data_IF_621204198442
#
_entry.id   IF_621204198442
#
_cell.length_a   1.000
_cell.length_b   1.000
_cell.length_c   1.000
_cell.angle_alpha   90.00
_cell.angle_beta   90.00
_cell.angle_gamma   90.00
#
_symmetry.space_group_name_H-M   'P 1'
#
loop_
_entity.id
_entity.type
_entity.pdbx_description
1 polymer ?
#
# COMPACT_ATOMS: atom_id res chain seq x y z
N UNK A 1 -0.68 -5.40 7.27
CA UNK A 1 0.52 -5.03 7.87
C UNK A 1 0.64 -5.77 9.15
N UNK A 2 -0.27 -6.73 9.66
CA UNK A 2 -0.55 -7.73 10.92
C UNK A 2 0.10 -8.86 10.38
N UNK A 3 -0.24 -9.15 9.16
CA UNK A 3 0.55 -10.69 8.70
C UNK A 3 2.18 -10.63 8.66
N UNK A 4 2.51 -9.48 8.32
CA UNK A 4 3.84 -9.22 8.40
C UNK A 4 4.52 -9.10 9.85
N UNK A 5 4.00 -8.46 10.73
CA UNK A 5 4.15 -7.99 12.37
C UNK A 5 4.11 -9.41 12.83
N UNK A 6 3.14 -10.16 12.39
CA UNK A 6 2.58 -11.63 13.19
C UNK A 6 4.34 -12.05 12.77
N UNK A 7 4.56 -12.28 12.01
CA UNK A 7 5.18 -13.29 11.22
C UNK A 7 6.93 -12.96 11.53
N UNK A 8 7.21 -11.40 11.76
CA UNK A 8 8.20 -11.23 11.91
C UNK A 8 8.47 -11.12 13.62
N UNK A 9 7.66 -11.12 14.46
CA UNK A 9 7.37 -11.18 16.19
C UNK A 9 7.72 -12.73 16.39
N UNK A 10 6.92 -13.61 15.61
CA UNK A 10 7.24 -15.43 15.71
C UNK A 10 8.74 -15.59 15.36
N UNK A 11 9.09 -14.92 14.60
CA UNK A 11 10.16 -15.68 14.07
C UNK A 11 11.53 -14.84 15.34
N UNK A 12 11.43 -13.85 15.74
CA UNK A 12 12.18 -12.82 16.97
C UNK A 12 12.16 -14.12 18.15
N UNK A 13 10.63 -14.27 18.66
CA UNK A 13 10.53 -15.03 19.77
C UNK A 13 11.47 -16.74 19.18
N UNK A 14 11.03 -17.10 17.97
CA UNK A 14 12.31 -18.48 17.94
C UNK A 14 13.33 -18.50 17.89
N UNK A 15 13.60 -17.21 17.53
CA UNK A 15 15.44 -17.07 17.55
C UNK A 15 15.80 -16.84 18.86
N UNK A 16 15.35 -16.55 19.66
CA UNK A 16 15.36 -15.79 21.17
C UNK A 16 15.49 -14.45 21.48
N UNK A 17 15.30 -13.77 20.39
CA UNK A 17 15.07 -12.30 20.19
C UNK A 17 13.75 -11.72 21.02
N UNK A 18 14.17 -10.40 21.06
CA UNK A 18 13.12 -9.91 21.92
C UNK A 18 12.48 -8.70 21.38
N UNK A 19 10.64 -9.19 20.96
CA UNK A 19 10.07 -8.13 19.81
C UNK A 19 9.46 -7.22 20.26
N UNK A 20 9.85 -6.09 20.05
CA UNK A 20 9.63 -4.61 20.54
C UNK A 20 8.49 -3.91 19.79
N UNK A 21 7.29 -3.35 19.78
CA UNK A 21 6.94 -2.71 18.74
C UNK A 21 6.45 -1.56 19.45
N UNK A 22 6.16 -0.71 18.41
CA UNK A 22 6.33 0.83 18.63
C UNK A 22 4.74 1.10 18.16
N UNK A 23 4.01 1.57 18.86
CA UNK A 23 2.47 1.91 18.38
C UNK A 23 2.97 3.15 17.72
N UNK A 24 1.57 3.56 17.07
CA UNK A 24 1.74 5.04 16.16
C UNK A 24 2.80 5.49 15.82
N UNK A 25 3.95 4.74 14.76
CA UNK A 25 4.79 4.83 14.10
C UNK A 25 5.36 5.82 14.98
N UNK A 26 6.54 7.01 14.49
CA UNK A 26 7.09 7.85 14.98
C UNK A 26 7.15 8.20 16.20
N UNK A 27 5.57 9.26 16.37
CA UNK A 27 4.98 9.80 16.86
C UNK A 27 4.78 8.94 18.14
N UNK A 28 3.95 7.65 18.28
CA UNK A 28 4.22 6.62 19.44
C UNK A 28 5.64 6.28 19.69
N UNK A 29 6.79 6.11 19.24
CA UNK A 29 7.76 6.11 19.50
C UNK A 29 8.16 7.59 20.73
N UNK A 30 8.66 8.89 20.08
CA UNK A 30 8.46 10.02 20.98
C UNK A 30 7.52 10.13 22.27
N UNK A 31 6.27 9.48 22.19
CA UNK A 31 5.63 9.25 23.25
C UNK A 31 5.60 8.18 24.65
N UNK A 32 6.76 7.09 23.73
CA UNK A 32 7.04 6.25 24.44
C UNK A 32 6.30 4.87 24.37
N UNK A 33 5.52 4.84 23.64
CA UNK A 33 4.35 3.66 23.35
C UNK A 33 4.90 2.75 22.66
N UNK A 34 5.72 1.93 23.64
CA UNK A 34 6.51 0.99 23.05
C UNK A 34 6.13 -0.31 23.83
N UNK A 35 5.51 -1.50 23.30
CA UNK A 35 5.33 -2.87 24.45
C UNK A 35 6.28 -4.05 23.43
N UNK A 36 6.69 -4.71 24.67
CA UNK A 36 6.91 -6.00 24.05
C UNK A 36 6.13 -7.23 23.97
N UNK A 37 5.77 -7.84 21.98
CA UNK A 37 5.02 -8.56 22.21
C UNK A 37 5.42 -9.92 22.41
N UNK A 38 4.07 -10.38 22.74
CA UNK A 38 4.26 -12.46 23.20
C UNK A 38 3.91 -12.75 22.18
N UNK A 39 4.23 -14.02 22.26
CA UNK A 39 3.51 -15.21 20.66
C UNK A 39 2.53 -15.34 20.93
N UNK A 40 1.50 -15.36 22.13
CA UNK A 40 0.06 -15.09 21.84
C UNK A 40 -0.49 -13.74 21.59
N UNK A 41 0.08 -12.69 21.72
CA UNK A 41 -0.30 -11.40 21.82
C UNK A 41 -0.54 -11.04 20.06
N UNK A 42 0.50 -11.82 19.41
CA UNK A 42 -0.24 -11.35 17.79
C UNK A 42 -0.98 -12.61 17.23
N UNK A 43 -1.37 -13.33 17.77
CA UNK A 43 -2.61 -14.92 17.56
C UNK A 43 -3.68 -13.67 16.68
N UNK A 44 -4.24 -14.39 15.50
CA UNK A 44 -4.83 -14.04 14.56
C UNK A 44 -4.73 -12.83 14.12
N UNK A 45 -3.30 -12.03 14.37
CA UNK A 45 -3.17 -11.14 13.39
C UNK A 45 -3.05 -11.16 11.88
N UNK A 46 -2.73 -12.63 11.56
CA UNK A 46 -2.57 -12.99 9.91
C UNK A 46 -4.09 -12.61 9.17
N UNK A 47 -4.67 -12.54 9.74
CA UNK A 47 -6.60 -12.51 9.07
C UNK A 47 -6.86 -10.95 8.81
N UNK A 48 -6.21 -10.56 9.97
CA UNK A 48 -7.18 -9.21 10.14
C UNK A 48 -6.70 -7.99 9.12
N UNK A 49 -7.11 -7.91 8.53
CA UNK A 49 -6.76 -6.05 7.77
C UNK A 49 -6.35 -4.74 8.78
N UNK A 50 -6.10 -3.59 8.11
CA UNK A 50 -5.21 -2.53 8.73
C UNK A 50 -3.78 -2.75 9.52
N UNK A 51 -3.84 -2.56 10.73
CA UNK A 51 -2.61 -2.53 11.31
C UNK A 51 -2.92 -2.16 13.14
N UNK A 52 -2.72 -3.26 14.12
CA UNK A 52 -3.23 -3.24 15.13
C UNK A 52 -2.27 -2.38 16.25
N UNK A 53 -0.94 -2.23 15.75
CA UNK A 53 -0.42 -1.16 16.30
C UNK A 53 -0.23 0.18 15.94
N UNK A 54 -1.45 0.17 14.83
CA UNK A 54 -1.46 1.71 14.53
C UNK A 54 -0.53 2.56 13.55
N UNK A 55 -1.06 3.03 12.62
CA UNK A 55 0.10 3.76 11.73
C UNK A 55 -0.65 5.37 11.46
N UNK A 56 0.63 6.33 11.48
CA UNK A 56 0.55 7.64 10.93
C UNK A 56 1.65 7.85 9.90
N UNK A 57 1.84 8.95 9.18
CA UNK A 57 1.98 9.74 8.58
C UNK A 57 3.37 10.25 9.16
N UNK A 58 3.52 10.38 10.72
CA UNK A 58 4.62 11.18 10.99
C UNK A 58 6.08 10.53 10.65
N UNK A 59 6.74 11.62 10.32
CA UNK A 59 8.51 11.35 10.10
C UNK A 59 9.09 11.64 11.05
N UNK A 60 10.62 11.04 10.85
CA UNK A 60 11.62 11.04 11.99
C UNK A 60 11.88 12.92 12.23
N UNK A 61 12.26 13.03 10.72
CA UNK A 61 12.44 14.82 10.99
C UNK A 61 11.99 15.48 12.07
N UNK A 62 10.96 15.70 12.46
CA UNK A 62 10.34 16.22 13.32
C UNK A 62 10.85 16.38 14.72
N UNK A 63 11.81 15.21 15.21
CA UNK A 63 12.58 15.42 16.29
C UNK A 63 13.44 14.26 16.38
N UNK A 64 14.67 14.21 15.15
CA UNK A 64 15.66 13.05 14.79
C UNK A 64 16.22 13.24 16.03
N UNK A 65 16.96 14.06 17.11
CA UNK A 65 17.28 13.68 18.25
C UNK A 65 16.97 12.64 19.69
N UNK A 66 15.31 13.35 20.15
CA UNK A 66 14.64 12.46 20.44
C UNK A 66 14.47 11.30 20.26
N UNK A 67 13.85 10.93 18.70
CA UNK A 67 13.86 9.65 18.29
C UNK A 67 15.44 8.51 18.80
N UNK A 68 16.66 9.42 18.56
CA UNK A 68 17.67 8.66 18.47
C UNK A 68 18.27 8.60 20.02
N UNK A 69 17.60 9.45 21.14
CA UNK A 69 17.49 9.15 22.49
C UNK A 69 16.11 7.83 23.03
N UNK A 70 15.28 7.56 22.25
CA UNK A 70 14.59 6.97 22.33
C UNK A 70 15.08 5.10 21.98
N UNK A 71 15.70 5.10 20.71
CA UNK A 71 16.62 4.21 19.99
C UNK A 71 17.66 3.44 21.56
N UNK A 72 18.45 4.27 21.85
CA UNK A 72 19.25 4.03 23.05
C UNK A 72 19.06 4.02 24.08
N UNK A 73 18.06 4.70 24.75
CA UNK A 73 17.03 3.89 25.92
C UNK A 73 16.29 2.67 25.34
N UNK A 74 15.87 2.19 24.44
CA UNK A 74 15.41 1.39 24.76
C UNK A 74 16.14 -0.28 24.33
N UNK A 75 17.36 0.12 23.77
CA UNK A 75 18.91 -0.85 23.12
C UNK A 75 18.50 -1.75 22.22
N UNK A 76 17.61 -1.02 20.85
CA UNK A 76 17.03 -1.57 19.80
C UNK A 76 18.51 -2.12 18.80
N UNK A 77 18.53 -3.42 18.08
CA UNK A 77 18.97 -3.74 17.74
C UNK A 77 19.19 -3.95 16.06
N UNK A 78 17.98 -4.09 15.94
CA UNK A 78 17.28 -3.40 14.80
C UNK A 78 16.00 -2.92 14.51
N UNK A 79 15.94 -2.60 13.02
CA UNK A 79 14.27 -2.07 13.34
C UNK A 79 14.32 -2.64 11.94
N UNK A 80 12.52 -2.79 11.85
CA UNK A 80 12.07 -2.98 10.82
C UNK A 80 10.59 -2.40 10.42
N UNK A 81 11.02 -1.84 9.16
CA UNK A 81 9.66 -0.83 8.78
C UNK A 81 8.67 -1.47 7.66
N UNK A 82 7.50 -1.04 8.30
CA UNK A 82 6.15 -1.64 7.30
C UNK A 82 5.32 -0.71 7.22
N UNK A 83 5.45 -0.08 5.94
CA UNK A 83 4.66 1.35 5.39
C UNK A 83 4.91 1.66 4.07
N UNK A 84 4.07 2.38 3.54
CA UNK A 84 4.40 2.99 2.21
C UNK A 84 5.64 3.66 2.33
N UNK A 85 5.20 4.93 1.52
CA UNK A 85 6.19 5.56 1.07
C UNK A 85 6.97 6.59 2.02
N UNK A 86 6.42 6.69 2.84
CA UNK A 86 6.59 7.74 3.94
C UNK A 86 7.56 7.33 4.76
N UNK A 87 7.09 5.96 4.70
CA UNK A 87 8.50 5.37 5.61
C UNK A 87 9.53 5.00 4.53
N UNK A 88 9.32 5.13 3.46
CA UNK A 88 11.10 4.97 2.81
C UNK A 88 11.54 6.31 2.57
N UNK A 89 11.09 7.45 2.92
CA UNK A 89 11.37 8.79 3.43
C UNK A 89 12.35 8.53 4.79
N UNK A 90 11.80 8.07 5.66
CA UNK A 90 11.41 7.72 6.60
C UNK A 90 13.39 7.03 7.03
N UNK A 91 13.41 5.80 6.13
CA UNK A 91 14.67 4.97 6.00
C UNK A 91 15.70 5.76 5.42
N UNK A 92 15.40 6.94 4.51
CA UNK A 92 16.67 7.85 4.04
C UNK A 92 17.01 8.84 5.31
N UNK A 93 15.89 9.41 5.96
CA UNK A 93 16.57 10.42 7.42
C UNK A 93 16.93 9.79 8.33
N UNK A 94 16.67 8.64 8.21
CA UNK A 94 17.28 7.74 9.57
C UNK A 94 19.41 7.13 8.95
N UNK A 95 19.02 7.08 7.13
CA UNK A 95 20.12 6.48 7.16
C UNK A 95 21.43 7.59 7.26
N UNK A 96 20.88 9.14 6.99
CA UNK A 96 21.60 10.34 6.30
C UNK A 96 22.51 10.58 8.30
N UNK A 97 20.98 10.59 9.01
CA UNK A 97 20.88 10.61 10.52
C UNK A 97 22.11 10.06 11.27
N UNK A 98 22.81 8.91 10.67
CA UNK A 98 23.87 7.68 10.96
C UNK A 98 25.05 8.44 11.30
N UNK A 99 25.15 9.32 10.69
CA UNK A 99 26.58 10.43 10.80
C UNK A 99 26.36 11.68 12.29
N UNK A 100 25.44 11.74 12.56
CA UNK A 100 25.04 12.46 13.89
C UNK A 100 24.71 11.93 14.84
N UNK A 101 24.39 10.61 14.58
CA UNK A 101 23.85 9.85 16.10
C UNK A 101 23.93 7.63 15.66
N UNK A 102 24.91 7.60 16.69
CA UNK A 102 25.50 6.39 16.71
C UNK A 102 24.51 5.57 16.63
N UNK A 103 23.41 5.77 17.44
CA UNK A 103 22.02 4.94 17.82
C UNK A 103 21.54 4.28 16.76
N UNK A 104 21.45 5.12 15.42
CA UNK A 104 21.04 4.36 14.06
C UNK A 104 22.54 3.70 13.36
N UNK A 105 23.31 3.47 13.75
CA UNK A 105 24.27 2.02 13.01
C UNK A 105 23.66 0.96 14.10
N UNK A 106 22.95 0.85 13.32
CA UNK A 106 21.61 -0.81 13.58
C UNK A 106 21.03 -1.08 12.12
N UNK A 107 20.90 -1.92 11.56
CA UNK A 107 20.15 -2.79 10.38
C UNK A 107 18.85 -2.48 10.67
N UNK A 108 18.26 -1.38 9.65
CA UNK A 108 16.89 -1.35 9.42
C UNK A 108 16.61 -1.62 8.19
N UNK A 109 15.00 -1.83 7.86
CA UNK A 109 14.93 -2.72 6.66
C UNK A 109 13.26 -2.10 6.61
N UNK A 110 12.87 -1.65 5.09
CA UNK A 110 11.77 -1.66 4.90
C UNK A 110 11.32 -2.67 4.38
N UNK A 111 9.94 -3.14 4.65
CA UNK A 111 9.12 -3.72 3.86
C UNK A 111 8.22 -2.70 3.47
N UNK A 112 7.77 -2.95 2.24
CA UNK A 112 6.41 -2.08 1.62
C UNK A 112 5.41 -2.63 1.55
N UNK A 113 4.23 -1.49 2.17
CA UNK A 113 2.83 -1.88 3.08
C UNK A 113 2.05 -1.13 2.21
N UNK A 114 1.79 -0.64 1.05
CA UNK A 114 0.62 0.34 0.61
C UNK A 114 -0.41 -0.29 -0.68
N UNK A 115 -1.65 0.04 -0.50
CA UNK A 115 -2.35 -0.38 -1.92
C UNK A 115 -1.99 0.34 -3.17
N UNK A 116 -1.40 1.54 -3.35
CA UNK A 116 -0.96 1.82 -4.17
C UNK A 116 0.11 1.80 -5.20
N UNK A 117 1.29 0.71 -4.19
CA UNK A 117 2.25 -0.27 -5.09
C UNK A 117 3.21 1.29 -5.44
N UNK A 118 3.26 1.98 -4.40
CA UNK A 118 3.88 3.68 -5.05
C UNK A 118 5.46 3.48 -4.29
N UNK A 119 5.88 2.51 -3.79
CA UNK A 119 6.82 2.61 -3.05
C UNK A 119 8.52 2.21 -4.05
N UNK A 120 8.93 2.76 -4.30
CA UNK A 120 10.50 2.33 -5.55
C UNK A 120 10.74 1.06 -4.99
N UNK A 121 11.91 0.62 -6.01
CA UNK A 121 12.38 -0.82 -6.07
C UNK A 121 11.67 -1.95 -5.05
N UNK A 122 10.76 -1.63 -5.39
CA UNK A 122 9.81 -3.06 -5.47
C UNK A 122 8.67 -2.89 -6.44
N UNK A 123 8.40 -4.10 -7.27
CA UNK A 123 6.97 -4.15 -8.35
C UNK A 123 6.11 -4.81 -7.43
N UNK A 124 6.58 -5.18 -5.92
CA UNK A 124 5.13 -5.62 -5.07
C UNK A 124 5.33 -5.04 -3.93
N UNK A 125 3.84 -4.29 -3.41
CA UNK A 125 4.32 -3.65 -2.20
C UNK A 125 2.52 -4.74 -1.22
N UNK A 126 2.76 -5.00 -0.14
CA UNK A 126 1.63 -5.65 1.05
C UNK A 126 0.56 -4.63 0.55
N UNK A 127 -0.91 -5.52 0.36
CA UNK A 127 -2.08 -4.92 0.05
C UNK A 127 -2.60 -4.40 -0.84
N UNK A 128 -1.63 -4.39 -2.35
CA UNK A 128 -1.68 -4.18 -3.58
C UNK A 128 -3.13 -4.59 -4.37
N UNK A 129 -2.40 -6.10 -3.72
CA UNK A 129 -3.10 -7.45 -4.09
C UNK A 129 -4.84 -7.55 -3.75
N UNK A 130 -4.79 -6.87 -2.44
CA UNK A 130 -6.13 -7.18 -1.70
C UNK A 130 -7.17 -5.54 -2.12
N UNK A 131 -6.29 -4.98 -2.00
CA UNK A 131 -6.71 -3.74 -3.25
C UNK A 131 -7.32 -3.81 -4.92
N UNK A 132 -6.33 -4.59 -5.24
CA UNK A 132 -7.01 -4.82 -6.65
C UNK A 132 -8.41 -5.76 -6.58
N UNK A 133 -8.24 -6.92 -5.91
CA UNK A 133 -8.89 -7.84 -5.71
C UNK A 133 -10.31 -6.88 -5.58
N UNK A 134 -10.42 -6.26 -4.18
CA UNK A 134 -11.96 -5.40 -4.41
C UNK A 134 -12.02 -4.19 -5.31
N UNK A 135 -11.37 -3.84 -6.11
CA UNK A 135 -11.44 -3.10 -7.22
C UNK A 135 -12.54 -4.25 -8.26
N UNK A 136 -11.76 -5.55 -8.41
CA UNK A 136 -12.40 -6.24 -9.46
C UNK A 136 -13.70 -6.89 -8.74
N UNK A 137 -14.06 -7.37 -7.44
CA UNK A 137 -15.53 -7.09 -7.29
C UNK A 137 -16.14 -6.11 -7.30
N UNK A 138 -15.99 -5.24 -6.96
CA UNK A 138 -16.32 -3.78 -7.01
C UNK A 138 -17.04 -3.55 -8.72
N UNK A 139 -15.81 -3.59 -9.70
CA UNK A 139 -16.14 -3.21 -11.19
C UNK A 139 -16.88 -5.01 -11.71
N UNK A 140 -16.96 -5.82 -11.45
CA UNK A 140 -18.17 -7.03 -11.74
C UNK A 140 -19.37 -6.47 -11.62
N UNK A 141 -19.29 -6.18 -9.86
CA UNK A 141 -21.27 -5.62 -9.45
C UNK A 141 -21.65 -5.15 -10.50
N UNK A 142 -20.47 -3.21 -10.58
CA UNK A 142 -20.71 -2.60 -11.63
C UNK A 142 -21.52 -2.54 -12.94
N UNK A 143 -20.47 -4.01 -13.33
CA UNK A 143 -20.49 -4.52 -14.80
C UNK A 143 -21.99 -5.14 -14.87
N UNK A 144 -22.18 -6.17 -13.82
CA UNK A 144 -23.51 -6.70 -14.15
C UNK A 144 -24.42 -5.54 -13.81
N UNK A 145 -24.76 -4.76 -12.89
CA UNK A 145 -25.81 -3.72 -13.03
C UNK A 145 -26.15 -2.47 -14.26
N UNK A 146 -24.96 -2.78 -14.63
CA UNK A 146 -24.35 -1.70 -16.07
C UNK A 146 -25.21 -2.78 -17.10
N UNK A 147 -25.13 -3.77 -17.38
CA UNK A 147 -25.89 -4.54 -18.36
C UNK A 147 -27.17 -4.70 -18.16
N UNK A 148 -27.75 -5.63 -16.97
CA UNK A 148 -28.58 -5.44 -16.53
C UNK A 148 -29.78 -3.94 -16.94
N UNK A 149 -29.19 -3.09 -16.78
CA UNK A 149 -29.80 -1.36 -17.27
C UNK A 149 -30.17 -1.49 -19.01
N UNK A 150 -28.97 -1.74 -19.36
CA UNK A 150 -28.96 -1.68 -20.43
C UNK A 150 -28.18 0.14 -20.94
N UNK A 151 -27.10 0.03 -21.90
CA UNK A 151 -26.75 1.05 -22.48
C UNK A 151 -26.07 2.17 -21.45
N UNK A 152 -25.45 1.86 -20.31
CA UNK A 152 -24.66 2.74 -19.39
C UNK A 152 -23.27 2.39 -19.29
N UNK A 153 -22.58 3.67 -19.03
CA UNK A 153 -21.31 3.49 -18.87
C UNK A 153 -20.77 4.20 -17.55
N UNK A 154 -20.32 3.50 -16.52
CA UNK A 154 -19.96 3.90 -15.59
C UNK A 154 -18.16 4.62 -15.09
N UNK A 155 -18.04 5.58 -14.84
CA UNK A 155 -16.93 6.28 -14.39
C UNK A 155 -16.63 5.66 -12.75
N UNK A 156 -15.50 4.60 -12.83
CA UNK A 156 -15.15 4.21 -11.75
C UNK A 156 -14.01 4.85 -10.93
N UNK A 157 -14.24 5.97 -9.58
CA UNK A 157 -12.74 6.28 -9.36
C UNK A 157 -11.96 5.71 -7.65
N UNK A 158 -10.73 5.17 -8.86
CA UNK A 158 -10.07 4.69 -7.90
C UNK A 158 -8.88 5.42 -7.17
N UNK A 159 -8.00 4.92 -5.96
CA UNK A 159 -7.00 5.71 -5.04
C UNK A 159 -5.95 5.19 -5.21
N UNK A 160 -4.80 5.65 -6.14
CA UNK A 160 -3.97 4.93 -6.54
C UNK A 160 -2.90 6.14 -6.20
N UNK A 161 -3.05 7.55 -5.03
CA UNK A 161 -2.00 8.54 -5.34
C UNK A 161 -1.87 8.82 -6.68
N UNK A 162 -0.61 9.32 -6.70
CA UNK A 162 0.20 9.76 -7.65
C UNK A 162 0.86 8.34 -8.30
N UNK A 163 -0.15 7.11 -8.56
CA UNK A 163 0.56 6.02 -9.32
C UNK A 163 -0.57 5.01 -9.80
N UNK A 164 -0.38 5.13 -11.09
CA UNK A 164 -2.07 4.61 -11.99
C UNK A 164 -1.52 3.19 -12.22
N UNK A 165 -0.92 2.45 -11.00
CA UNK A 165 -0.36 1.03 -10.83
C UNK A 165 -1.80 -0.07 -11.00
N UNK A 166 -2.46 0.67 -9.79
CA UNK A 166 -3.90 -0.39 -9.60
C UNK A 166 -4.55 0.24 -10.41
N UNK A 167 -4.46 1.04 -10.99
CA UNK A 167 -5.70 1.11 -12.49
C UNK A 167 -5.49 0.84 -13.53
N UNK A 168 -4.26 0.44 -13.69
CA UNK A 168 -3.72 -0.22 -15.12
C UNK A 168 -4.18 -1.73 -14.73
N UNK A 169 -3.73 -2.08 -13.39
CA UNK A 169 -3.51 -3.42 -13.59
C UNK A 169 -5.42 -4.30 -13.23
N UNK A 170 -6.35 -3.36 -12.71
CA UNK A 170 -7.79 -3.37 -12.77
C UNK A 170 -8.47 -3.37 -14.00
N UNK A 171 -8.02 -2.45 -15.16
CA UNK A 171 -8.33 -2.26 -16.23
C UNK A 171 -8.67 -3.67 -17.21
N UNK A 172 -7.07 -3.92 -16.90
CA UNK A 172 -6.88 -5.49 -17.76
C UNK A 172 -7.32 -7.13 -16.43
N UNK A 173 -7.55 -6.71 -15.60
CA UNK A 173 -8.41 -7.79 -14.79
C UNK A 173 -9.70 -7.68 -14.95
N UNK A 174 -10.27 -6.23 -15.24
CA UNK A 174 -12.00 -6.10 -15.06
C UNK A 174 -12.58 -6.33 -17.19
N UNK A 175 -11.28 -6.13 -17.97
CA UNK A 175 -11.78 -5.69 -19.55
C UNK A 175 -12.04 -4.50 -19.31
N UNK A 176 -12.02 -3.51 -18.48
CA UNK A 176 -12.47 -2.18 -18.92
C UNK A 176 -12.39 -1.54 -20.31
N UNK A 177 -12.81 -0.73 -20.54
CA UNK A 177 -12.71 -0.06 -22.18
C UNK A 177 -11.63 0.89 -22.06
N UNK A 178 -11.19 1.95 -20.93
CA UNK A 178 -10.91 3.03 -20.74
C UNK A 178 -10.11 3.40 -19.24
N UNK A 179 -9.36 3.53 -19.45
CA UNK A 179 -8.33 4.02 -18.13
C UNK A 179 -7.55 5.23 -18.06
N UNK A 180 -7.55 6.35 -17.05
CA UNK A 180 -7.00 7.93 -16.58
C UNK A 180 -6.26 7.38 -15.55
N UNK A 181 -5.03 7.68 -15.67
CA UNK A 181 -3.54 7.46 -14.78
C UNK A 181 -3.37 8.93 -14.56
N UNK A 182 -2.34 9.10 -13.46
CA UNK A 182 -1.22 10.20 -13.19
C UNK A 182 -0.14 10.74 -13.89
N UNK A 183 -0.05 9.28 -14.76
CA UNK A 183 1.29 9.39 -15.54
C UNK A 183 0.82 9.98 -16.90
N UNK A 184 -0.18 9.68 -17.54
CA UNK A 184 -0.60 10.34 -18.81
C UNK A 184 -1.56 11.34 -18.82
N UNK A 185 -2.33 11.71 -17.80
CA UNK A 185 -2.76 13.04 -17.47
C UNK A 185 -4.12 13.10 -18.78
N UNK A 186 -4.71 13.68 -18.47
CA UNK A 186 -6.03 14.12 -19.00
C UNK A 186 -5.80 15.00 -19.95
N UNK A 187 -6.30 15.32 -21.44
CA UNK A 187 -6.52 16.97 -22.71
C UNK A 187 -8.01 16.43 -22.99
N UNK A 188 -8.33 17.59 -23.48
CA UNK A 188 -9.43 17.77 -24.22
C UNK A 188 -9.24 16.73 -25.87
N UNK A 189 -8.30 16.47 -26.67
CA UNK A 189 -7.98 15.75 -27.42
C UNK A 189 -8.04 14.55 -27.09
N UNK A 190 -7.82 13.59 -26.06
CA UNK A 190 -7.59 12.57 -24.97
C UNK A 190 -9.12 12.11 -25.25
N UNK A 191 -9.69 13.45 -24.42
CA UNK A 191 -11.25 13.20 -23.80
C UNK A 191 -12.42 12.63 -24.83
N UNK A 192 -11.83 13.93 -25.87
CA UNK A 192 -12.80 13.68 -27.56
C UNK A 192 -12.50 12.48 -28.33
N UNK A 193 -11.03 11.99 -28.58
CA UNK A 193 -10.96 10.23 -28.38
C UNK A 193 -11.72 9.37 -27.96
N UNK A 194 -11.51 9.47 -26.55
CA UNK A 194 -12.40 8.66 -25.43
C UNK A 194 -14.22 8.24 -25.98
N UNK A 195 -14.48 9.47 -26.03
CA UNK A 195 -15.66 9.47 -26.23
C UNK A 195 -16.22 8.78 -27.10
N UNK A 196 -15.41 9.21 -28.71
CA UNK A 196 -15.75 8.44 -30.03
C UNK A 196 -15.44 7.09 -29.84
N UNK A 197 -14.54 6.85 -29.09
CA UNK A 197 -14.48 5.37 -29.12
C UNK A 197 -15.58 4.44 -28.52
N UNK A 198 -15.72 5.26 -26.98
CA UNK A 198 -17.15 4.55 -26.84
C UNK A 198 -18.07 4.63 -27.61
N UNK A 199 -18.40 5.64 -28.39
CA UNK A 199 -19.70 5.56 -28.92
C UNK A 199 -19.60 4.60 -30.33
N UNK A 200 -18.40 4.81 -31.01
CA UNK A 200 -18.19 3.46 -32.06
C UNK A 200 -18.61 2.59 -30.99
N UNK A 201 -18.04 2.21 -30.09
CA UNK A 201 -18.41 0.48 -29.63
C UNK A 201 -19.60 0.17 -29.05
N UNK A 202 -20.89 1.52 -28.82
CA UNK A 202 -22.07 1.49 -28.62
C UNK A 202 -22.68 1.17 -30.24
N UNK A 203 -22.60 1.59 -30.76
CA UNK A 203 -22.80 1.67 -32.54
C UNK A 203 -22.28 0.24 -32.86
N UNK A 204 -21.65 -0.34 -32.32
CA UNK A 204 -21.32 -2.12 -32.74
C UNK A 204 -22.32 -3.01 -32.02
N UNK A 205 -22.50 -2.55 -30.83
CA UNK A 205 -23.82 -3.68 -30.03
C UNK A 205 -24.91 -4.27 -31.14
N UNK A 206 -24.98 -5.66 -30.84
CA UNK A 206 -26.27 -5.99 -31.73
C UNK A 206 -27.34 -5.43 -30.65
N UNK A 207 -28.41 -5.29 -31.81
CA UNK A 207 -30.23 -4.88 -31.31
C UNK A 207 -30.69 -5.63 -30.15
N UNK A 208 -30.11 -4.86 -29.16
CA UNK A 208 -31.08 -5.24 -27.71
C UNK A 208 -30.16 -5.77 -26.98
N UNK A 209 -28.60 -5.84 -27.46
CA UNK A 209 -27.56 -6.40 -26.38
C UNK A 209 -26.69 -5.37 -26.39
N UNK A 210 -26.92 -4.39 -25.25
CA UNK A 210 -25.92 -3.57 -24.57
C UNK A 210 -25.19 -4.20 -23.28
N UNK A 211 -23.53 -4.26 -23.70
CA UNK A 211 -22.66 -4.18 -22.65
C UNK A 211 -22.68 -3.41 -21.76
N UNK A 212 -23.18 -3.55 -20.61
CA UNK A 212 -22.28 -2.44 -19.18
C UNK A 212 -20.73 -1.75 -20.26
N UNK A 213 -20.50 -0.70 -19.59
CA UNK A 213 -19.33 -0.61 -20.40
C UNK A 213 -18.45 0.08 -19.03
N UNK A 214 -17.23 0.35 -18.49
CA UNK A 214 -16.86 1.04 -17.45
C UNK A 214 -15.46 1.98 -18.34
N UNK A 215 -15.05 2.57 -17.20
CA UNK A 215 -13.91 3.61 -17.05
C UNK A 215 -13.43 3.75 -16.01
N UNK A 216 -12.28 3.35 -15.73
CA UNK A 216 -11.48 3.27 -14.30
C UNK A 216 -10.44 4.88 -14.37
N UNK A 217 -10.71 5.80 -13.39
CA UNK A 217 -10.17 6.60 -13.38
C UNK A 217 -9.16 6.92 -11.76
N UNK A 218 -8.01 7.14 -11.83
CA UNK A 218 -7.29 7.81 -10.69
C UNK A 218 -7.64 8.45 -10.35
N UNK A 219 -7.33 9.13 -8.79
CA UNK A 219 -8.28 10.04 -7.72
C UNK A 219 -7.70 11.39 -8.51
N UNK A 220 -6.02 10.73 -8.77
CA UNK A 220 -4.90 11.95 -9.02
C UNK A 220 -4.46 12.33 -10.41
N UNK A 221 -5.30 11.50 -11.53
CA UNK A 221 -5.07 11.18 -13.01
C UNK A 221 -5.61 13.09 -12.99
N UNK A 222 -6.19 13.73 -12.47
CA UNK A 222 -6.46 15.21 -13.34
C UNK A 222 -6.81 15.59 -11.87
N UNK A 223 -6.58 17.22 -11.52
CA UNK A 223 -7.17 18.04 -10.47
C UNK A 223 -8.70 18.64 -11.67
N UNK A 224 -8.36 19.11 -12.90
CA UNK A 224 -10.05 19.36 -13.43
C UNK A 224 -10.44 18.80 -13.87
N UNK A 225 -10.52 17.34 -14.49
CA UNK A 225 -11.19 16.69 -14.80
C UNK A 225 -11.67 15.72 -13.43
N UNK A 226 -12.35 16.02 -12.79
CA UNK A 226 -13.02 15.10 -11.77
C UNK A 226 -14.02 13.86 -12.55
N UNK A 227 -14.19 13.06 -11.72
CA UNK A 227 -15.27 11.72 -11.72
C UNK A 227 -16.35 12.42 -12.24
N UNK A 228 -16.57 13.36 -11.23
CA UNK A 228 -17.75 14.19 -12.04
C UNK A 228 -18.38 14.62 -13.75
N UNK A 229 -17.15 15.55 -13.11
CA UNK A 229 -16.36 16.22 -14.76
C UNK A 229 -16.96 15.24 -15.70
N UNK A 230 -16.29 14.33 -15.41
CA UNK A 230 -16.00 13.22 -16.96
C UNK A 230 -17.46 12.01 -17.03
N UNK A 231 -18.16 12.17 -15.92
CA UNK A 231 -19.67 11.37 -16.01
C UNK A 231 -20.25 12.55 -16.54
N UNK A 232 -20.39 13.90 -16.15
CA UNK A 232 -21.15 14.74 -17.21
C UNK A 232 -21.20 14.80 -18.80
N UNK A 233 -19.76 15.12 -19.05
CA UNK A 233 -19.77 15.16 -20.23
C UNK A 233 -20.03 13.92 -21.21
N UNK A 234 -19.34 12.26 -20.59
CA UNK A 234 -20.22 11.34 -20.72
C UNK A 234 -21.00 11.36 -21.50
N UNK A 235 -22.28 11.40 -20.17
CA UNK A 235 -23.84 11.53 -19.95
C UNK A 235 -24.19 13.03 -21.86
N UNK A 236 -23.16 13.90 -21.68
CA UNK A 236 -24.04 14.80 -22.17
C UNK A 236 -23.82 14.31 -23.95
N UNK A 237 -22.13 13.96 -24.15
CA UNK A 237 -21.69 13.86 -25.38
C UNK A 237 -22.89 12.51 -25.96
N UNK A 238 -22.87 11.13 -24.99
CA UNK A 238 -23.39 9.84 -25.00
C UNK A 238 -25.22 10.06 -25.64
N UNK A 239 -25.93 11.42 -25.73
CA UNK A 239 -27.22 11.63 -25.79
C UNK A 239 -27.79 10.55 -25.56
N UNK A 240 -28.63 9.88 -26.68
CA UNK A 240 -29.68 9.01 -26.35
C UNK A 240 -29.06 7.65 -26.92
N UNK A 241 -27.23 7.45 -27.29
CA UNK A 241 -27.01 5.92 -26.81
C UNK A 241 -26.61 5.40 -25.68
N UNK A 242 -26.16 6.06 -24.44
CA UNK A 242 -26.09 6.07 -23.39
C UNK A 242 -25.93 6.81 -22.53
N UNK A 243 -26.17 6.33 -21.23
CA UNK A 243 -26.45 7.26 -19.70
C UNK A 243 -25.03 7.02 -19.07
N UNK A 244 -24.41 7.67 -18.10
CA UNK A 244 -23.35 8.12 -17.78
C UNK A 244 -23.33 7.87 -16.69
N UNK A 245 -22.85 7.12 -15.08
CA UNK A 245 -22.80 7.39 -13.85
C UNK A 245 -21.76 7.16 -13.48
N UNK A 246 -21.14 7.46 -12.01
CA UNK A 246 -19.67 7.44 -10.96
C UNK A 246 -20.47 6.60 -10.02
N UNK A 247 -19.07 5.83 -9.56
CA UNK A 247 -18.90 5.12 -8.27
C UNK A 247 -17.64 5.46 -7.88
N UNK A 248 -17.05 6.29 -6.82
CA UNK A 248 -16.23 6.21 -5.98
C UNK A 248 -16.12 5.28 -4.99
N UNK A 249 -15.32 4.59 -5.00
CA UNK A 249 -14.74 3.16 -4.16
C UNK A 249 -14.59 3.75 -2.73
N UNK A 250 -14.61 4.68 -2.31
CA UNK A 250 -14.40 5.37 -1.27
C UNK A 250 -13.06 4.65 -0.42
N UNK A 251 -13.31 4.59 1.16
CA UNK A 251 -12.64 3.65 2.20
C UNK A 251 -12.83 2.16 1.92
N UNK A 252 -13.61 1.29 1.04
CA UNK A 252 -14.04 -0.07 0.98
C UNK A 252 -12.71 -0.46 0.32
N UNK A 253 -11.74 0.51 0.01
CA UNK A 253 -9.82 0.31 -0.95
C UNK A 253 -9.11 -0.49 -0.16
N UNK A 254 -9.18 -0.11 1.29
CA UNK A 254 -8.16 -0.64 2.12
C UNK A 254 -7.93 -2.19 2.03
N UNK A 255 -9.20 -2.95 1.66
CA UNK A 255 -9.42 -4.61 1.81
C UNK A 255 -9.58 -4.89 3.60
N UNK A 256 -10.82 -4.93 3.93
CA UNK A 256 -11.36 -5.40 5.32
C UNK A 256 -10.15 -6.69 5.36
N UNK A 257 -10.03 -7.66 4.72
CA UNK A 257 -9.41 -8.93 5.06
C UNK A 257 -8.34 -9.34 3.79
N UNK A 258 -6.71 -9.48 4.58
CA UNK A 258 -6.08 -9.15 3.42
C UNK A 258 -6.01 -11.09 2.38
N UNK A 259 -5.89 -10.64 1.37
CA UNK A 259 -5.86 -11.72 0.32
C UNK A 259 -4.82 -12.75 0.54
N UNK A 260 -4.97 -14.38 0.05
CA UNK A 260 -4.21 -15.19 0.40
C UNK A 260 -2.78 -14.96 -0.02
N UNK A 261 -2.41 -13.91 -1.35
CA UNK A 261 -1.15 -13.83 -1.85
C UNK A 261 -0.50 -12.72 -0.71
N UNK A 262 -1.32 -11.73 -0.35
CA UNK A 262 -1.09 -10.50 0.64
C UNK A 262 -0.08 -11.49 2.22
N UNK A 263 -1.41 -12.52 2.66
CA UNK A 263 -1.04 -12.99 3.91
C UNK A 263 0.24 -14.08 3.61
N UNK A 264 0.66 -14.71 2.54
CA UNK A 264 1.86 -15.59 1.80
C UNK A 264 3.01 -14.53 1.61
N UNK A 265 3.22 -13.89 0.89
CA UNK A 265 3.98 -12.86 1.03
C UNK A 265 4.37 -11.92 2.21
N UNK A 266 3.41 -11.61 2.99
CA UNK A 266 3.58 -10.92 3.89
C UNK A 266 4.68 -11.73 5.28
N UNK A 267 4.30 -13.11 5.22
CA UNK A 267 5.35 -13.96 5.87
C UNK A 267 6.51 -13.99 5.23
N UNK A 268 6.39 -14.73 4.33
CA UNK A 268 8.01 -15.04 3.27
C UNK A 268 8.86 -13.24 3.39
N UNK A 269 8.70 -12.55 2.79
CA UNK A 269 9.45 -11.38 3.12
C UNK A 269 9.84 -10.75 4.67
N UNK A 270 8.77 -10.64 5.95
CA UNK A 270 8.88 -10.73 6.76
C UNK A 270 10.33 -11.74 7.51
N UNK A 271 10.13 -12.75 7.12
CA UNK A 271 11.32 -14.06 7.64
C UNK A 271 12.31 -13.02 6.60
N UNK A 272 12.92 -13.24 5.45
CA UNK A 272 13.70 -12.30 5.12
C UNK A 272 14.38 -11.17 5.64
N UNK A 273 13.48 -10.51 5.97
CA UNK A 273 13.67 -9.11 6.44
C UNK A 273 14.12 -9.25 8.21
N UNK A 274 13.85 -10.82 8.89
CA UNK A 274 14.54 -10.90 10.17
C UNK A 274 15.50 -11.55 9.90
N UNK A 275 15.98 -12.23 8.49
CA UNK A 275 17.12 -13.29 8.59
C UNK A 275 18.42 -12.11 8.11
N UNK A 276 17.93 -11.02 7.16
CA UNK A 276 19.23 -10.46 6.96
C UNK A 276 19.35 -9.20 7.98
N UNK A 277 18.64 -8.86 9.00
CA UNK A 277 18.77 -8.23 9.87
C UNK A 277 20.08 -9.04 11.10
N UNK A 278 19.08 -10.01 11.50
CA UNK A 278 20.46 -11.03 12.37
C UNK A 278 21.63 -11.46 11.59
N UNK A 279 21.75 -11.64 10.05
CA UNK A 279 22.70 -11.57 9.32
C UNK A 279 23.93 -10.58 9.29
N UNK A 280 23.27 -9.07 9.60
CA UNK A 280 23.70 -8.25 9.61
C UNK A 280 24.39 -7.83 11.20
N UNK A 281 23.32 -8.13 11.96
CA UNK A 281 23.73 -7.84 13.68
C UNK A 281 24.94 -8.78 13.76
N UNK A 282 25.23 -9.88 13.53
CA UNK A 282 26.08 -11.40 13.55
C UNK A 282 27.20 -11.02 13.16
N UNK A 283 27.48 -10.43 12.23
CA UNK A 283 28.39 -9.43 11.40
C UNK A 283 29.18 -8.32 12.18
N UNK A 284 28.39 -7.38 12.41
CA UNK A 284 28.69 -6.16 13.33
C UNK A 284 29.17 -6.87 14.70
N UNK A 285 28.69 -7.82 15.38
CA UNK A 285 29.05 -8.39 16.74
C UNK A 285 30.68 -9.51 16.30
N UNK A 286 30.73 -9.80 14.98
CA UNK A 286 32.09 -10.38 14.83
C UNK A 286 32.98 -9.78 14.86
N UNK A 287 33.05 -7.94 14.34
CA UNK A 287 33.96 -7.14 14.45
C UNK A 287 33.86 -7.00 15.72
N UNK A 288 32.97 -6.96 16.86
CA UNK A 288 32.85 -6.76 18.17
C UNK A 288 33.62 -8.17 19.09
N UNK A 289 33.36 -8.69 18.40
CA UNK A 289 34.00 -10.20 19.16
C UNK A 289 35.46 -10.39 19.29
N UNK A 290 36.09 -9.63 18.65
CA UNK A 290 37.55 -9.44 18.03
C UNK A 290 37.95 -8.44 19.22
N UNK A 291 37.24 -7.34 19.83
CA UNK A 291 37.27 -6.83 21.10
C UNK A 291 36.53 -7.47 22.65
N UNK A 292 36.13 -8.69 22.53
CA UNK A 292 35.88 -9.07 23.66
C UNK A 292 34.66 -8.96 24.26
N UNK A 293 33.39 -9.04 23.92
CA UNK A 293 32.42 -8.27 24.11
C UNK A 293 31.33 -9.84 24.35
N UNK A 294 30.76 -9.95 25.47
CA UNK A 294 29.91 -11.24 25.47
C UNK A 294 28.19 -11.15 24.48
N UNK A 295 28.04 -12.24 24.02
CA UNK A 295 26.78 -11.55 23.09
C UNK A 295 25.70 -11.62 24.01
N UNK A 296 25.13 -10.40 23.66
CA UNK A 296 23.52 -9.67 24.32
C UNK A 296 22.27 -10.46 23.12
N UNK A 297 21.27 -10.34 24.24
CA UNK A 297 19.87 -11.07 23.69
C UNK A 297 19.80 -9.77 22.80
N UNK A 298 19.14 -10.17 21.60
CA UNK A 298 19.15 -8.82 20.42
C UNK A 298 17.70 -8.38 20.53
N UNK A 299 17.45 -7.20 20.75
CA UNK A 299 15.87 -6.81 20.83
C UNK A 299 15.71 -5.99 19.47
N UNK A 300 14.51 -6.86 18.90
CA UNK A 300 14.21 -6.68 17.31
C UNK A 300 13.22 -5.93 17.19
#
# INVERSE_FOLDING_TARGET
>A
MNAASCAAVRYCIKQGHIPLAVHNGFKGLLDGAIHELSWLGVDGWTFRGGSELGTNHTLPCVDLGAVAARFQQHDFHALMLIVGFEVFNSLLILENGRSLYPAFHIPVVHLPATISNHVPMTEFSLGSDASLNALVDACDAIKQSASASRNRVFVVEMQGEQCGYIAAMGVLATGTSLMYTPEQGIDLGVLGADVRFIKIRYGLDAEGESKGRLVIRNECASKVYTTDILTDMFRKEGGGLFDSRYTSLGHIRQGGVPTPMDRARAARLSLRCMAFSRNITNRCSLNHLNRGVLPRKVRL
#
